data_IF_819341323563
#
_entry.id   IF_819341323563
#
_cell.length_a   1.000
_cell.length_b   1.000
_cell.length_c   1.000
_cell.angle_alpha   90.00
_cell.angle_beta   90.00
_cell.angle_gamma   90.00
#
_symmetry.space_group_name_H-M   'P 1'
#
loop_
_entity.id
_entity.type
_entity.pdbx_description
1 polymer ?
#
# COMPACT_ATOMS: atom_id res chain seq x y z
N UNK A 1 -18.83 -10.21 -8.52
CA UNK A 1 -19.44 -9.25 -8.03
C UNK A 1 -18.36 -8.44 -7.58
N UNK A 2 -18.10 -7.21 -8.12
CA UNK A 2 -16.80 -6.70 -8.28
C UNK A 2 -17.71 -5.57 -6.69
N UNK A 3 -16.19 -6.26 -5.66
CA UNK A 3 -16.21 -5.29 -4.54
C UNK A 3 -16.05 -3.75 -4.09
N UNK A 4 -15.54 -3.22 -5.05
CA UNK A 4 -15.24 -1.94 -5.43
C UNK A 4 -16.24 -1.19 -6.76
N UNK A 5 -16.76 -0.40 -6.45
CA UNK A 5 -17.85 0.11 -7.49
C UNK A 5 -16.49 0.83 -8.18
N UNK A 6 -15.28 1.47 -8.17
CA UNK A 6 -14.36 1.88 -8.48
C UNK A 6 -12.68 2.02 -8.38
N UNK A 7 -11.97 2.66 -9.64
CA UNK A 7 -10.19 2.51 -8.66
C UNK A 7 -10.24 3.34 -7.54
N UNK A 8 -11.07 4.73 -7.77
CA UNK A 8 -10.80 5.85 -6.81
C UNK A 8 -10.88 5.04 -5.33
N UNK A 9 -11.83 4.20 -5.11
CA UNK A 9 -12.81 3.62 -4.19
C UNK A 9 -12.26 3.02 -3.53
N UNK A 10 -11.58 1.88 -3.82
CA UNK A 10 -10.91 1.21 -3.44
C UNK A 10 -9.03 1.52 -3.12
N UNK A 11 -8.66 2.48 -3.60
CA UNK A 11 -7.77 3.48 -3.52
C UNK A 11 -7.81 3.96 -2.41
N UNK A 12 -8.89 4.74 -2.00
CA UNK A 12 -9.45 5.59 -0.85
C UNK A 12 -9.75 4.24 0.70
N UNK A 13 -10.34 3.09 0.69
CA UNK A 13 -9.83 2.31 1.61
C UNK A 13 -8.37 1.51 1.66
N UNK A 14 -7.87 1.68 0.86
CA UNK A 14 -6.37 0.99 1.16
C UNK A 14 -5.65 1.96 1.61
N UNK A 15 -5.55 3.03 1.57
CA UNK A 15 -4.85 4.05 2.00
C UNK A 15 -5.61 4.34 3.30
N UNK A 16 -6.61 3.91 3.92
CA UNK A 16 -7.12 3.73 5.20
C UNK A 16 -6.57 2.43 6.33
N UNK A 17 -6.93 1.37 5.44
CA UNK A 17 -6.28 -0.10 5.69
C UNK A 17 -5.22 0.35 6.77
N UNK A 18 -3.97 0.68 5.46
CA UNK A 18 -2.85 1.72 5.95
C UNK A 18 -2.51 2.18 7.15
N UNK A 19 -3.46 3.49 7.18
CA UNK A 19 -3.26 4.10 8.61
C UNK A 19 -3.77 3.18 9.56
N UNK A 20 -4.77 2.77 9.26
CA UNK A 20 -5.04 1.27 10.89
C UNK A 20 -4.09 0.72 11.01
N UNK A 21 -3.21 0.14 10.14
CA UNK A 21 -1.83 -0.73 10.28
C UNK A 21 -1.01 -0.01 11.07
N UNK A 22 -0.87 1.28 10.36
CA UNK A 22 0.47 1.85 11.56
C UNK A 22 -0.02 2.58 12.64
N UNK A 23 -1.27 2.47 13.09
CA UNK A 23 -1.96 3.21 14.15
C UNK A 23 -1.94 1.93 15.22
N UNK A 24 -1.62 1.00 14.76
CA UNK A 24 -1.48 -0.53 15.89
C UNK A 24 0.26 -1.10 15.73
N UNK A 25 1.14 -0.49 16.68
CA UNK A 25 1.71 -0.48 17.16
C UNK A 25 2.70 -1.71 17.19
N UNK A 26 1.59 -3.18 17.65
CA UNK A 26 2.09 -3.98 17.82
C UNK A 26 2.14 -5.08 16.46
N UNK A 27 1.55 -4.47 15.31
CA UNK A 27 1.78 -5.00 13.74
C UNK A 27 2.77 -3.97 12.89
N UNK A 28 2.42 -3.23 12.79
CA UNK A 28 3.46 -1.74 12.77
C UNK A 28 4.79 -2.45 12.62
N UNK A 29 5.80 -2.25 13.93
CA UNK A 29 6.80 -2.63 14.48
C UNK A 29 7.17 -3.57 13.91
N UNK A 30 6.80 -5.06 14.06
CA UNK A 30 6.91 -6.22 12.79
C UNK A 30 7.26 -6.17 11.95
N UNK A 31 6.45 -5.35 11.07
CA UNK A 31 6.14 -5.21 9.91
C UNK A 31 7.64 -4.27 9.66
N UNK A 32 7.85 -3.05 10.31
CA UNK A 32 8.96 -2.52 9.66
C UNK A 32 10.45 -3.26 10.01
N UNK A 33 10.25 -3.87 10.99
CA UNK A 33 11.54 -4.84 11.42
C UNK A 33 12.03 -5.67 10.44
N UNK A 34 11.11 -5.97 9.08
CA UNK A 34 11.55 -6.71 8.17
C UNK A 34 11.80 -6.46 6.48
N UNK A 35 11.52 -5.14 6.36
CA UNK A 35 11.90 -4.73 5.18
C UNK A 35 11.03 -4.91 3.96
N UNK A 36 9.24 -5.28 4.59
CA UNK A 36 8.65 -6.05 4.09
C UNK A 36 8.25 -4.77 2.70
N UNK A 37 7.85 -5.13 1.52
CA UNK A 37 6.81 -4.56 0.42
C UNK A 37 5.79 -5.53 -0.17
N UNK A 38 4.60 -4.67 0.66
CA UNK A 38 3.19 -5.48 -0.36
C UNK A 38 2.70 -4.80 -1.37
N UNK A 39 2.57 -5.84 -2.49
CA UNK A 39 1.61 -5.15 -3.29
C UNK A 39 0.52 -6.08 -4.27
N UNK A 40 -0.19 -5.19 -4.29
CA UNK A 40 -1.76 -5.80 -3.88
C UNK A 40 -2.15 -5.33 -6.03
N UNK A 41 -2.52 -5.71 -6.30
CA UNK A 41 -2.71 -5.98 -8.33
C UNK A 41 -4.27 -6.38 -8.11
N UNK A 42 -4.79 -5.28 -8.57
CA UNK A 42 -6.11 -5.21 -8.93
C UNK A 42 -6.76 -5.16 -10.89
N UNK A 43 -6.17 -6.50 -11.74
CA UNK A 43 -6.79 -6.15 -12.91
C UNK A 43 -7.88 -5.90 -13.69
N UNK A 44 -9.04 -6.08 -12.98
CA UNK A 44 -10.33 -5.23 -13.40
C UNK A 44 -10.48 -3.90 -12.80
N UNK A 45 -9.67 -3.25 -12.40
CA UNK A 45 -9.24 -1.76 -11.87
C UNK A 45 -8.26 -1.36 -12.31
N UNK A 46 -7.11 -1.56 -13.22
CA UNK A 46 -6.16 -1.36 -13.93
C UNK A 46 -5.31 -1.03 -12.80
N UNK A 47 -5.52 -1.01 -11.78
CA UNK A 47 -4.78 -0.75 -10.38
C UNK A 47 -3.35 -1.39 -9.48
N UNK A 48 -2.37 -0.96 -9.16
CA UNK A 48 -1.56 -1.50 -8.82
C UNK A 48 -1.19 -0.90 -7.13
N UNK A 49 -1.56 -1.17 -6.02
CA UNK A 49 -0.95 -0.59 -4.60
C UNK A 49 0.19 -1.09 -3.63
N UNK A 50 0.90 -0.22 -3.67
CA UNK A 50 2.21 -0.40 -2.42
C UNK A 50 1.85 -0.21 -1.37
N UNK A 51 2.09 -1.00 -0.32
CA UNK A 51 2.32 -0.69 1.05
C UNK A 51 3.83 -1.00 0.79
N UNK A 52 4.91 -0.40 1.61
CA UNK A 52 6.15 -0.17 1.62
C UNK A 52 6.95 -0.22 3.39
N UNK A 53 7.02 -1.30 3.98
CA UNK A 53 7.52 -1.10 4.87
C UNK A 53 9.02 -0.57 4.94
N UNK A 54 9.94 -0.88 3.92
CA UNK A 54 11.46 -1.24 4.14
C UNK A 54 12.12 0.38 4.16
N UNK A 55 11.25 1.50 4.33
CA UNK A 55 11.74 2.55 4.63
C UNK A 55 10.77 3.41 5.44
N UNK A 56 11.67 4.12 7.14
CA UNK A 56 10.80 4.98 7.23
C UNK A 56 10.55 6.24 7.76
N UNK A 57 9.48 6.36 7.43
CA UNK A 57 8.39 6.02 8.00
C UNK A 57 8.17 5.37 6.18
N UNK A 58 6.93 4.47 6.81
CA UNK A 58 6.49 3.55 5.77
C UNK A 58 5.57 4.06 5.12
N UNK A 59 5.67 3.72 3.63
CA UNK A 59 4.53 4.26 2.56
C UNK A 59 3.49 3.75 2.17
N UNK A 60 2.77 4.27 1.64
CA UNK A 60 1.42 3.69 0.71
C UNK A 60 1.45 4.65 -0.51
N UNK A 61 1.58 4.08 -1.37
CA UNK A 61 1.84 4.52 -3.37
C UNK A 61 0.39 3.22 -4.04
N UNK A 62 0.20 4.23 -5.25
CA UNK A 62 -0.67 3.93 -6.02
C UNK A 62 -0.13 3.64 -7.40
N UNK A 63 -0.45 3.12 -8.68
CA UNK A 63 0.47 3.30 -9.98
C UNK A 63 0.41 4.24 -10.81
N UNK A 64 -0.27 5.67 -10.24
CA UNK A 64 0.03 7.08 -10.46
C UNK A 64 1.19 7.87 -9.74
N UNK A 65 1.48 7.45 -8.39
CA UNK A 65 2.26 8.13 -7.64
C UNK A 65 4.16 7.12 -7.96
N UNK A 66 4.06 6.36 -8.84
CA UNK A 66 5.67 5.91 -9.37
C UNK A 66 6.65 6.98 -8.70
N UNK A 67 7.35 7.05 -7.70
CA UNK A 67 8.39 7.09 -7.30
C UNK A 67 8.93 6.24 -8.24
N UNK A 68 10.15 7.21 -9.38
CA UNK A 68 11.17 6.71 -10.22
C UNK A 68 11.91 6.72 -9.00
N UNK A 69 12.55 5.81 -8.51
CA UNK A 69 13.74 5.23 -7.60
C UNK A 69 13.73 4.09 -7.53
N UNK A 70 13.96 3.08 -8.48
CA UNK A 70 14.72 1.67 -8.54
C UNK A 70 15.87 1.75 -9.11
N UNK A 71 16.59 2.77 -8.09
CA UNK A 71 17.98 2.30 -8.36
C UNK A 71 18.71 0.98 -8.16
N UNK A 72 19.21 0.52 -9.04
CA UNK A 72 20.05 -0.76 -9.44
C UNK A 72 21.20 -0.14 -8.77
#
# INVERSE_FOLDING_TARGET
MATYRDRAELERVMGRLFERLMATPSVAGPLASTALVVRFRYPDLGSVLTFDFKHVPPTFSTDGEGSSDVEM
#
